data_IF_854317918898
#
_entry.id   IF_854317918898
#
_cell.length_a   1.000
_cell.length_b   1.000
_cell.length_c   1.000
_cell.angle_alpha   90.00
_cell.angle_beta   90.00
_cell.angle_gamma   90.00
#
_symmetry.space_group_name_H-M   'P 1'
#
loop_
_entity.id
_entity.type
_entity.pdbx_description
1 polymer ?
#
# COMPACT_ATOMS: atom_id res chain seq x y z
N UNK A 1 10.08 4.78 17.06
CA UNK A 1 10.67 3.64 16.51
C UNK A 1 10.19 3.38 14.98
N UNK A 2 10.42 3.81 14.32
CA UNK A 2 9.65 3.79 12.64
C UNK A 2 10.48 2.31 11.65
N UNK A 3 9.64 1.54 11.71
CA UNK A 3 10.22 0.51 10.61
C UNK A 3 10.64 0.73 9.57
N UNK A 4 10.94 -0.01 9.10
CA UNK A 4 11.38 -0.25 6.92
C UNK A 4 9.51 0.34 6.44
N UNK A 5 10.01 1.13 5.55
CA UNK A 5 8.88 1.77 4.33
C UNK A 5 9.74 1.65 2.97
N UNK A 6 8.35 0.95 2.64
CA UNK A 6 9.07 0.59 1.16
C UNK A 6 7.80 0.86 0.11
N UNK A 7 7.66 1.89 -0.41
CA UNK A 7 5.88 2.25 -2.17
C UNK A 7 7.11 1.64 -3.47
N UNK A 8 6.36 1.17 -4.23
CA UNK A 8 6.08 0.31 -5.06
C UNK A 8 5.04 0.60 -5.99
N UNK A 9 5.27 1.00 -7.39
CA UNK A 9 4.10 0.76 -8.41
C UNK A 9 4.30 -0.31 -9.06
N UNK A 10 3.24 -1.28 -9.47
CA UNK A 10 2.93 -2.57 -10.44
C UNK A 10 2.21 -2.07 -11.61
N UNK A 11 2.81 -1.98 -12.82
CA UNK A 11 2.45 -1.57 -14.10
C UNK A 11 2.31 -2.24 -14.48
N UNK A 12 0.92 -2.78 -15.23
CA UNK A 12 0.74 -4.11 -16.00
C UNK A 12 0.52 -3.19 -17.89
N UNK A 13 0.92 -4.16 -18.62
CA UNK A 13 0.73 -3.39 -19.90
C UNK A 13 0.66 -5.11 -20.98
N UNK A 14 -0.84 -4.58 -21.49
CA UNK A 14 -0.85 -5.39 -22.43
C UNK A 14 -0.37 -5.27 -23.94
N UNK A 15 0.93 -5.71 -24.39
CA UNK A 15 1.27 -5.10 -25.83
C UNK A 15 0.33 -5.38 -27.20
N UNK A 16 0.15 -6.50 -26.87
CA UNK A 16 -0.75 -7.27 -28.20
C UNK A 16 -1.82 -8.18 -27.67
N UNK A 17 -3.26 -7.35 -27.09
CA UNK A 17 -4.18 -8.03 -26.90
C UNK A 17 -4.71 -8.78 -27.80
N UNK A 18 -4.77 -8.71 -29.09
CA UNK A 18 -5.25 -9.18 -30.55
C UNK A 18 -4.13 -10.98 -30.45
N UNK A 19 -3.68 -10.93 -29.53
CA UNK A 19 -2.67 -12.43 -29.74
C UNK A 19 -4.24 -13.61 -28.79
N UNK A 20 -5.02 -13.22 -28.22
CA UNK A 20 -5.57 -13.91 -27.58
C UNK A 20 -6.50 -13.86 -28.73
N UNK A 21 -7.03 -15.32 -28.55
CA UNK A 21 -8.12 -16.18 -29.43
C UNK A 21 -7.13 -16.97 -30.80
N UNK A 22 -6.12 -16.34 -31.15
CA UNK A 22 -5.53 -16.52 -32.13
C UNK A 22 -5.81 -18.41 -32.66
N UNK A 23 -6.15 -18.50 -33.63
CA UNK A 23 -6.24 -20.09 -34.26
C UNK A 23 -5.38 -19.88 -35.45
N UNK A 24 -4.13 -20.76 -35.76
CA UNK A 24 -3.18 -20.42 -36.90
C UNK A 24 -3.50 -19.54 -38.05
N UNK A 25 -2.96 -18.83 -37.42
CA UNK A 25 -2.65 -17.10 -38.13
C UNK A 25 -3.62 -16.15 -38.14
N UNK A 26 -4.74 -16.39 -38.42
CA UNK A 26 -6.06 -15.34 -38.26
C UNK A 26 -6.37 -14.85 -37.14
N UNK A 27 -5.97 -13.21 -37.67
CA UNK A 27 -6.19 -12.27 -36.20
C UNK A 27 -7.73 -11.84 -36.42
N UNK A 28 -8.14 -12.51 -35.17
CA UNK A 28 -9.90 -11.81 -35.11
C UNK A 28 -9.63 -10.84 -34.45
N UNK A 29 -10.51 -10.18 -35.68
CA UNK A 29 -11.00 -8.46 -35.25
C UNK A 29 -11.61 -8.44 -34.39
N UNK A 30 -10.70 -7.38 -33.54
CA UNK A 30 -11.37 -6.96 -32.45
C UNK A 30 -12.81 -6.83 -31.75
N UNK A 31 -13.13 -5.57 -32.73
CA UNK A 31 -14.35 -4.49 -32.35
C UNK A 31 -15.46 -5.63 -32.99
N UNK A 32 -15.11 -7.23 -33.49
CA UNK A 32 -16.49 -7.55 -33.69
C UNK A 32 -16.66 -9.28 -33.24
N UNK A 33 -15.18 -9.62 -32.20
CA UNK A 33 -15.37 -10.93 -31.87
C UNK A 33 -16.18 -11.03 -31.16
N UNK A 34 -17.00 -12.10 -31.07
CA UNK A 34 -17.40 -12.84 -29.72
C UNK A 34 -16.29 -13.28 -28.73
N UNK A 35 -14.53 -13.27 -28.80
CA UNK A 35 -13.53 -13.46 -28.30
C UNK A 35 -13.81 -12.09 -27.25
N UNK A 36 -13.03 -12.42 -25.69
CA UNK A 36 -12.92 -11.03 -25.30
C UNK A 36 -11.43 -11.63 -24.83
N UNK A 37 -10.38 -10.39 -24.69
CA UNK A 37 -8.94 -10.72 -24.38
C UNK A 37 -9.11 -10.11 -23.08
N UNK A 38 -8.21 -10.63 -22.39
CA UNK A 38 -7.93 -9.96 -20.77
C UNK A 38 -7.00 -9.27 -20.76
N UNK A 39 -7.03 -7.78 -20.25
CA UNK A 39 -5.80 -7.21 -20.50
C UNK A 39 -5.26 -6.80 -18.95
N UNK A 40 -4.49 -5.02 -19.42
CA UNK A 40 -4.15 -4.73 -18.06
C UNK A 40 -4.76 -4.33 -16.43
N UNK A 41 -6.42 -4.03 -17.27
CA UNK A 41 -6.97 -3.68 -15.93
C UNK A 41 -7.32 -5.23 -14.99
N UNK A 42 -7.30 -6.03 -15.65
CA UNK A 42 -7.85 -7.61 -15.56
C UNK A 42 -6.48 -8.27 -14.83
N UNK A 43 -5.25 -8.15 -15.17
CA UNK A 43 -3.94 -8.38 -14.61
C UNK A 43 -4.23 -7.42 -13.02
N UNK A 44 -4.34 -5.97 -13.14
CA UNK A 44 -4.51 -5.36 -11.94
C UNK A 44 -5.21 -6.11 -10.71
N UNK A 45 -6.37 -6.51 -11.30
CA UNK A 45 -7.61 -7.37 -10.26
C UNK A 45 -7.22 -8.46 -9.58
N UNK A 46 -6.58 -9.26 -10.31
CA UNK A 46 -5.82 -10.23 -10.23
C UNK A 46 -4.73 -10.39 -8.89
N UNK A 47 -3.95 -9.28 -8.95
CA UNK A 47 -3.06 -9.15 -8.24
C UNK A 47 -3.63 -8.30 -7.00
N UNK A 48 -4.40 -7.32 -6.97
CA UNK A 48 -4.98 -6.16 -6.58
C UNK A 48 -5.99 -7.73 -5.32
N UNK A 49 -6.32 -8.77 -5.82
CA UNK A 49 -7.42 -10.15 -5.12
C UNK A 49 -6.37 -10.56 -4.29
N UNK A 50 -5.49 -11.26 -5.13
CA UNK A 50 -4.01 -11.75 -4.28
C UNK A 50 -3.01 -11.13 -3.30
N UNK A 51 -3.35 -9.99 -3.75
CA UNK A 51 -2.58 -9.39 -2.13
C UNK A 51 -2.84 -9.34 -0.92
N UNK A 52 -4.63 -9.03 -1.31
CA UNK A 52 -5.59 -9.32 -0.07
C UNK A 52 -5.45 -10.29 0.39
N UNK A 53 -5.28 -11.65 -0.43
CA UNK A 53 -5.48 -12.73 0.22
C UNK A 53 -4.23 -13.21 1.01
N UNK A 54 -3.14 -12.40 0.13
CA UNK A 54 -1.53 -12.66 1.13
C UNK A 54 -1.76 -12.24 2.25
N UNK A 55 -2.40 -10.78 2.42
CA UNK A 55 -2.25 -9.88 3.52
C UNK A 55 -2.69 -10.85 4.92
N UNK A 56 -3.97 -11.60 4.55
CA UNK A 56 -4.92 -12.11 5.45
C UNK A 56 -4.09 -12.98 5.83
N UNK A 57 -3.77 -14.35 4.97
CA UNK A 57 -2.56 -15.59 5.36
C UNK A 57 -1.12 -14.49 5.95
N UNK A 58 -0.55 -13.80 5.77
CA UNK A 58 0.23 -13.40 6.80
C UNK A 58 0.00 -12.59 7.71
N UNK A 59 -1.15 -12.32 8.50
CA UNK A 59 -1.63 -11.87 9.28
C UNK A 59 -0.53 -12.05 10.27
N UNK A 60 0.41 -11.43 11.25
CA UNK A 60 1.63 -11.69 11.84
C UNK A 60 0.70 -11.68 13.31
N UNK A 61 1.14 -12.43 13.88
CA UNK A 61 1.36 -12.90 15.10
C UNK A 61 2.65 -11.73 15.87
N UNK A 62 3.10 -11.21 14.82
CA UNK A 62 4.76 -10.08 15.65
C UNK A 62 4.37 -9.02 15.14
N UNK A 63 3.28 -8.02 15.73
CA UNK A 63 2.35 -6.77 15.36
C UNK A 63 2.64 -6.18 14.95
N UNK A 64 2.59 -5.16 13.89
CA UNK A 64 3.00 -3.60 13.88
C UNK A 64 3.73 -3.39 12.17
N UNK A 65 2.61 -4.20 11.57
CA UNK A 65 3.23 -4.31 10.00
C UNK A 65 2.19 -4.12 9.29
N UNK A 66 2.05 -3.35 7.90
CA UNK A 66 1.28 -3.09 6.81
C UNK A 66 1.28 -2.97 5.64
N UNK A 67 0.52 -3.45 4.93
CA UNK A 67 0.15 -3.26 3.59
C UNK A 67 -1.09 -2.61 2.99
N UNK A 68 -0.48 -1.17 2.48
CA UNK A 68 -1.84 -0.67 1.46
C UNK A 68 -1.65 -0.95 -0.03
N UNK A 69 -2.77 -0.52 -0.47
CA UNK A 69 -2.82 -0.57 -1.91
C UNK A 69 -3.64 1.05 -2.27
N UNK A 70 -3.01 1.59 -3.75
CA UNK A 70 -3.84 2.21 -4.43
C UNK A 70 -3.93 1.99 -5.71
N UNK A 71 -5.10 2.30 -6.33
CA UNK A 71 -5.20 2.33 -7.88
C UNK A 71 -5.05 3.53 -8.48
N UNK A 72 -3.88 3.25 -8.97
CA UNK A 72 -3.26 4.71 -9.34
C UNK A 72 -3.74 5.22 -10.74
N UNK A 73 -3.95 4.14 -11.38
CA UNK A 73 -4.63 4.50 -13.04
C UNK A 73 -5.35 3.00 -13.55
N UNK A 74 -6.36 2.94 -14.28
CA UNK A 74 -6.93 1.79 -14.98
C UNK A 74 -7.03 2.44 -16.12
N UNK A 75 -6.86 1.74 -17.36
CA UNK A 75 -6.78 1.67 -18.53
C UNK A 75 -7.89 1.82 -19.56
N UNK A 76 -8.08 2.82 -19.95
CA UNK A 76 -9.66 3.09 -20.62
C UNK A 76 -9.85 2.41 -21.99
N UNK A 77 -10.78 1.15 -21.63
CA UNK A 77 -10.82 0.74 -22.91
C UNK A 77 -12.07 1.16 -24.24
N UNK A 78 -12.00 1.32 -25.58
CA UNK A 78 -12.30 2.63 -25.96
C UNK A 78 -13.39 1.22 -26.91
N UNK A 79 -14.29 0.33 -26.33
CA UNK A 79 -15.48 -1.09 -26.03
C UNK A 79 -15.20 -1.23 -25.26
N UNK A 80 -16.64 -2.61 -25.04
CA UNK A 80 -16.42 -3.38 -23.65
C UNK A 80 -15.90 -4.89 -24.04
N UNK A 81 -15.10 -4.90 -25.34
CA UNK A 81 -14.41 -6.11 -25.81
C UNK A 81 -13.15 -5.82 -26.30
N UNK A 82 -12.40 -4.72 -26.18
CA UNK A 82 -10.80 -4.13 -26.27
C UNK A 82 -10.24 -3.73 -25.22
N UNK A 83 -9.58 -4.88 -24.31
CA UNK A 83 -8.55 -4.65 -23.67
C UNK A 83 -8.02 -3.66 -23.30
N UNK A 84 -7.92 -2.99 -21.70
CA UNK A 84 -6.80 -1.83 -21.44
C UNK A 84 -5.55 -2.33 -21.67
N UNK A 85 -5.09 -1.66 -22.34
CA UNK A 85 -3.52 -1.30 -22.24
C UNK A 85 -2.74 -1.28 -21.03
N UNK A 86 -3.17 -0.92 -20.25
CA UNK A 86 -1.84 -0.29 -18.95
C UNK A 86 -2.46 0.09 -17.83
N UNK A 87 -2.35 -0.47 -16.97
CA UNK A 87 -2.68 -0.09 -15.33
C UNK A 87 -1.86 0.00 -14.62
N UNK A 88 -1.75 0.98 -13.77
CA UNK A 88 -0.87 1.04 -12.01
C UNK A 88 -1.72 0.46 -11.33
N UNK A 89 -0.83 0.21 -10.21
CA UNK A 89 -1.30 -0.50 -8.52
C UNK A 89 0.01 -0.16 -7.59
N UNK A 90 -0.29 0.66 -6.79
CA UNK A 90 0.82 1.29 -5.91
C UNK A 90 0.25 0.20 -4.60
N UNK A 91 1.36 -0.07 -4.01
CA UNK A 91 1.48 -1.04 -2.75
C UNK A 91 2.83 0.19 -2.09
N UNK A 92 2.22 0.01 -0.58
CA UNK A 92 3.06 0.76 0.47
C UNK A 92 3.34 -0.29 1.65
N UNK A 93 3.79 -0.91 1.94
CA UNK A 93 4.35 -1.66 3.12
C UNK A 93 5.20 -1.15 4.16
N UNK A 94 4.65 -1.27 4.99
CA UNK A 94 5.52 -1.03 6.83
C UNK A 94 5.64 -1.96 7.17
N UNK A 95 6.87 -2.48 8.15
CA UNK A 95 7.23 -3.44 8.62
C UNK A 95 8.33 -3.30 9.24
N UNK A 96 8.47 -3.90 10.70
CA UNK A 96 9.24 -3.86 11.88
C UNK A 96 11.34 -3.94 10.63
N UNK A 97 11.64 -5.37 10.30
CA UNK A 97 12.40 -5.06 9.83
C UNK A 97 12.73 -5.14 7.84
N UNK A 98 13.69 -5.07 7.40
CA UNK A 98 14.16 -5.03 5.77
C UNK A 98 14.22 -6.60 5.62
N UNK A 99 13.99 -7.83 6.28
CA UNK A 99 14.20 -8.90 5.42
C UNK A 99 12.50 -9.17 5.70
N UNK A 100 11.68 -8.24 6.34
CA UNK A 100 10.02 -8.82 6.16
C UNK A 100 9.64 -7.68 5.03
N UNK A 101 10.39 -6.91 4.77
CA UNK A 101 10.31 -6.12 3.75
C UNK A 101 10.47 -6.99 2.23
N UNK A 102 11.77 -7.47 2.06
CA UNK A 102 11.80 -7.83 1.13
C UNK A 102 11.30 -9.33 0.68
N UNK A 103 10.70 -10.16 2.27
CA UNK A 103 9.70 -10.92 1.86
C UNK A 103 8.51 -10.87 1.45
N UNK A 104 7.85 -9.69 1.94
CA UNK A 104 6.63 -9.15 1.40
C UNK A 104 6.90 -8.62 0.27
N UNK A 105 7.82 -7.96 -0.42
CA UNK A 105 8.10 -7.68 -2.22
C UNK A 105 8.24 -8.65 -2.91
N UNK A 106 8.77 -9.65 -2.56
CA UNK A 106 8.79 -11.16 -3.23
C UNK A 106 7.46 -12.02 -3.65
N UNK A 107 6.63 -11.44 -2.17
CA UNK A 107 5.44 -12.09 -2.74
C UNK A 107 4.25 -11.45 -3.08
N UNK A 108 4.49 -9.78 -3.12
CA UNK A 108 4.19 -8.86 -4.31
C UNK A 108 4.22 -9.08 -5.99
N UNK A 109 5.66 -9.37 -5.98
CA UNK A 109 6.17 -9.74 -7.46
C UNK A 109 5.93 -10.94 -7.82
N UNK A 110 5.72 -12.08 -7.17
CA UNK A 110 5.07 -13.59 -7.74
C UNK A 110 3.31 -13.17 -7.80
N UNK A 111 2.61 -12.27 -7.43
CA UNK A 111 1.42 -12.19 -7.64
C UNK A 111 1.27 -11.70 -8.78
N UNK A 112 2.32 -10.31 -9.25
CA UNK A 112 2.57 -9.26 -10.19
C UNK A 112 2.50 -10.30 -11.33
N UNK A 113 3.42 -11.43 -11.79
CA UNK A 113 4.03 -12.50 -12.19
C UNK A 113 2.82 -13.29 -12.66
N UNK A 114 1.97 -13.98 -11.47
CA UNK A 114 1.08 -15.00 -11.78
C UNK A 114 -0.11 -13.88 -12.70
N UNK A 115 -0.44 -12.88 -12.52
CA UNK A 115 -1.44 -11.78 -12.34
C UNK A 115 -1.41 -11.98 -13.73
N UNK A 116 0.37 -11.57 -14.61
CA UNK A 116 0.69 -11.10 -15.65
C UNK A 116 0.21 -12.50 -16.70
N UNK A 117 1.33 -13.46 -16.27
CA UNK A 117 0.86 -14.73 -16.74
C UNK A 117 -0.68 -15.22 -17.22
N UNK A 118 -1.69 -14.85 -16.13
CA UNK A 118 -2.87 -15.26 -16.80
C UNK A 118 -3.13 -14.71 -17.06
N UNK A 119 -3.55 -13.62 -17.75
CA UNK A 119 -3.32 -11.92 -18.61
C UNK A 119 -3.03 -11.90 -19.73
N UNK A 120 -2.13 -12.67 -20.07
CA UNK A 120 -1.08 -12.16 -21.02
C UNK A 120 -0.30 -11.13 -21.34
N UNK A 121 -0.39 -10.66 -20.35
CA UNK A 121 0.10 -9.27 -20.06
C UNK A 121 1.97 -9.31 -19.82
N UNK A 122 2.54 -8.34 -19.82
CA UNK A 122 3.68 -7.93 -18.93
C UNK A 122 3.48 -7.23 -18.04
N UNK A 123 5.04 -7.18 -16.82
CA UNK A 123 4.25 -5.97 -15.84
C UNK A 123 5.84 -5.63 -15.48
N UNK A 124 5.70 -4.45 -15.12
CA UNK A 124 7.10 -3.71 -15.07
C UNK A 124 6.31 -3.00 -13.17
N UNK A 125 7.93 -3.25 -12.76
CA UNK A 125 7.95 -2.59 -11.20
C UNK A 125 8.40 -1.52 -10.90
N UNK A 126 8.38 -0.25 -10.19
CA UNK A 126 8.87 1.04 -9.92
C UNK A 126 8.74 1.67 -8.69
N UNK A 127 9.99 1.62 -8.20
CA UNK A 127 10.14 2.07 -6.77
C UNK A 127 9.67 3.82 -6.73
N UNK A 128 9.00 3.86 -5.65
CA UNK A 128 8.70 5.50 -4.96
C UNK A 128 9.04 5.64 -3.93
N UNK A 129 9.88 4.82 -3.32
CA UNK A 129 10.34 4.93 -1.86
C UNK A 129 10.61 3.78 -1.25
N UNK A 130 12.18 3.84 -0.72
CA UNK A 130 12.82 2.88 0.43
C UNK A 130 13.44 3.69 1.18
N UNK A 131 12.96 3.20 2.41
CA UNK A 131 13.29 3.53 3.86
C UNK A 131 13.62 2.38 4.98
N UNK A 132 14.81 2.60 5.40
CA UNK A 132 14.85 1.69 6.83
C UNK A 132 14.67 1.85 8.10
N UNK A 133 14.59 1.07 8.49
CA UNK A 133 13.64 1.48 10.12
C UNK A 133 14.76 2.21 10.83
N UNK A 134 14.31 2.76 11.87
CA UNK A 134 14.91 3.97 12.51
C UNK A 134 15.88 2.88 13.48
N UNK A 135 16.82 3.75 13.87
CA UNK A 135 17.93 2.97 15.13
C UNK A 135 17.55 4.06 15.88
N UNK A 136 17.60 3.41 17.32
CA UNK A 136 17.08 3.73 18.47
C UNK A 136 18.49 4.30 19.36
N UNK A 137 18.73 5.39 19.44
CA UNK A 137 20.29 5.65 20.25
C UNK A 137 19.93 5.51 21.70
N UNK A 138 20.11 4.67 21.94
CA UNK A 138 19.81 4.27 23.89
C UNK A 138 20.29 5.47 24.74
N UNK A 139 21.93 5.95 24.18
CA UNK A 139 22.22 6.72 25.19
C UNK A 139 21.89 8.12 24.82
N UNK A 140 21.72 8.68 23.93
CA UNK A 140 20.38 9.82 24.01
C UNK A 140 19.33 9.84 24.24
N UNK A 141 18.89 8.52 24.22
CA UNK A 141 17.38 8.66 25.26
C UNK A 141 17.45 8.73 26.22
N UNK A 142 18.55 8.05 26.86
CA UNK A 142 18.87 8.23 28.27
C UNK A 142 18.91 9.44 28.77
N UNK A 143 19.93 10.36 28.22
CA UNK A 143 20.09 11.86 28.23
C UNK A 143 18.83 12.24 28.66
N UNK A 144 17.98 12.25 27.47
CA UNK A 144 17.21 13.02 26.84
C UNK A 144 15.94 12.88 28.37
N UNK A 145 16.15 11.74 28.36
CA UNK A 145 14.72 11.13 29.94
C UNK A 145 14.93 11.90 31.11
N UNK A 146 16.69 12.05 31.13
CA UNK A 146 17.60 12.12 32.75
C UNK A 146 17.08 14.17 32.88
N UNK A 147 17.07 14.61 31.46
CA UNK A 147 16.60 16.07 31.25
C UNK A 147 15.42 16.42 31.99
N UNK A 148 14.36 15.75 30.84
CA UNK A 148 13.19 15.45 30.95
C UNK A 148 12.59 15.64 32.71
N UNK A 149 13.31 14.51 32.97
CA UNK A 149 12.92 14.46 35.02
C UNK A 149 13.76 15.58 35.57
N UNK A 150 14.51 16.24 35.48
CA UNK A 150 14.97 17.25 35.71
C UNK A 150 14.24 18.43 35.34
N UNK A 151 13.71 19.19 34.41
CA UNK A 151 12.63 19.85 34.03
C UNK A 151 11.19 19.69 35.02
N UNK A 152 10.54 18.16 35.10
CA UNK A 152 9.56 18.09 35.15
C UNK A 152 8.45 17.84 34.04
N UNK A 153 7.43 17.51 33.95
CA UNK A 153 6.06 17.72 32.71
C UNK A 153 5.72 19.22 32.94
N UNK A 154 5.31 19.65 32.13
CA UNK A 154 4.61 20.97 31.96
C UNK A 154 3.38 20.92 32.45
N UNK A 155 3.09 22.20 33.53
CA UNK A 155 1.75 22.32 34.40
C UNK A 155 0.40 22.90 33.46
N UNK A 156 -0.70 22.27 33.12
CA UNK A 156 -1.20 22.82 32.36
C UNK A 156 -2.67 23.82 32.65
N UNK A 157 -2.18 24.81 32.57
CA UNK A 157 -3.46 26.00 33.67
C UNK A 157 -4.35 26.06 33.00
N UNK A 158 -5.38 26.78 33.66
CA UNK A 158 -7.14 26.81 33.19
C UNK A 158 -7.22 26.84 31.76
N UNK A 159 -6.38 27.65 31.13
CA UNK A 159 -6.56 28.17 29.60
C UNK A 159 -6.35 27.18 28.86
N UNK A 160 -5.30 26.57 29.01
CA UNK A 160 -5.01 24.99 28.30
C UNK A 160 -5.78 24.30 28.74
N UNK A 161 -6.86 23.88 29.61
CA UNK A 161 -7.47 22.93 29.77
C UNK A 161 -8.93 23.59 28.66
N UNK A 162 -8.75 24.99 28.81
CA UNK A 162 -10.22 25.42 28.11
C UNK A 162 -10.12 24.94 26.62
N UNK A 163 -8.96 25.58 26.25
CA UNK A 163 -8.71 24.77 24.73
C UNK A 163 -8.96 23.50 24.54
N UNK A 164 -8.20 22.58 25.35
CA UNK A 164 -8.34 20.96 24.76
C UNK A 164 -9.93 21.32 25.12
N UNK A 165 -10.76 21.23 26.17
CA UNK A 165 -12.04 20.74 25.88
C UNK A 165 -12.74 21.59 24.70
N UNK A 166 -12.40 22.82 24.42
CA UNK A 166 -13.08 23.32 22.97
C UNK A 166 -12.72 22.46 21.67
N UNK A 167 -11.17 22.31 21.69
CA UNK A 167 -11.31 21.09 20.55
C UNK A 167 -11.79 19.44 20.11
N UNK A 168 -12.07 19.06 21.41
CA UNK A 168 -12.82 17.80 22.22
C UNK A 168 -14.23 18.65 21.63
N UNK A 169 -15.20 19.32 22.04
CA UNK A 169 -16.21 19.66 21.47
C UNK A 169 -16.20 19.72 19.80
N UNK A 170 -15.74 20.54 19.41
CA UNK A 170 -15.61 20.50 17.63
C UNK A 170 -15.47 19.20 17.20
N UNK A 171 -15.09 18.28 17.70
CA UNK A 171 -14.92 17.39 17.55
C UNK A 171 -16.06 16.30 17.67
N UNK A 172 -17.59 16.89 18.27
CA UNK A 172 -18.56 15.94 18.73
C UNK A 172 -17.94 15.07 19.60
N UNK A 173 -17.02 15.38 20.77
CA UNK A 173 -16.75 14.75 21.92
C UNK A 173 -16.77 15.19 23.38
N UNK A 174 -17.57 14.60 24.34
CA UNK A 174 -17.51 15.28 25.40
C UNK A 174 -16.07 15.60 26.01
N UNK A 175 -16.08 16.65 26.72
CA UNK A 175 -15.18 17.53 27.10
C UNK A 175 -14.62 16.60 28.39
N UNK A 176 -13.81 16.27 28.58
CA UNK A 176 -12.84 15.93 29.90
C UNK A 176 -12.61 16.93 30.94
N UNK A 177 -13.22 16.77 31.95
CA UNK A 177 -12.76 17.65 32.89
C UNK A 177 -11.04 17.29 33.56
N UNK A 178 -10.46 16.54 32.75
CA UNK A 178 -9.20 16.54 33.04
C UNK A 178 -8.37 16.06 31.93
N UNK A 179 -8.44 16.84 30.58
CA UNK A 179 -7.91 16.44 29.17
C UNK A 179 -6.64 16.30 28.93
N UNK A 180 -5.71 16.59 30.01
CA UNK A 180 -4.18 15.79 29.53
C UNK A 180 -4.24 15.01 30.98
N UNK A 181 -4.21 13.42 30.20
CA UNK A 181 -3.63 12.68 30.69
C UNK A 181 -1.90 12.53 31.94
N UNK A 182 -1.82 11.94 32.94
CA UNK A 182 -0.88 12.23 33.54
C UNK A 182 -0.25 11.04 32.65
N UNK A 183 1.11 10.89 32.93
CA UNK A 183 2.00 10.22 32.13
C UNK A 183 1.96 9.16 33.33
#
# INVERSE_FOLDING_TARGET
>A
HCGAAYSMIFRFICDAPEAWGKTEGTPIPQSHSAIRAPGANEALMIMYQASKTLRDAMLPHSGGWSISEAILSTGRATADNLPARLSDLQYMIRVPTIEMAKQVTAALERNAEAAATMTGCRWEKHWVCKSRPGLANHAMSNIVWSAMQTVGAPIWGKKAIKVAQNIQRSLGMSPMSAPFLDA
#
